data_IF_695825550233
#
_entry.id   IF_695825550233
#
_cell.length_a   1.000
_cell.length_b   1.000
_cell.length_c   1.000
_cell.angle_alpha   90.00
_cell.angle_beta   90.00
_cell.angle_gamma   90.00
#
_symmetry.space_group_name_H-M   'P 1'
#
loop_
_entity.id
_entity.type
_entity.pdbx_description
1 polymer ?
#
# COMPACT_ATOMS: atom_id res chain seq x y z
N UNK A 1 -2.73 10.35 16.81
CA UNK A 1 -1.44 10.19 17.94
C UNK A 1 -0.45 10.31 16.77
N UNK A 2 0.59 11.04 16.88
CA UNK A 2 1.63 11.06 15.68
C UNK A 2 2.71 9.84 16.42
N UNK A 3 3.26 8.57 15.54
CA UNK A 3 3.89 8.13 15.81
C UNK A 3 5.13 8.58 14.73
N UNK A 4 6.49 9.37 15.45
CA UNK A 4 7.78 9.38 14.47
C UNK A 4 9.02 7.96 14.83
N UNK A 5 7.78 7.19 16.02
CA UNK A 5 9.14 5.52 16.56
C UNK A 5 7.49 4.89 16.09
N UNK A 6 8.48 3.55 15.50
CA UNK A 6 7.81 1.99 14.60
C UNK A 6 8.49 1.64 16.16
N UNK A 7 7.66 0.71 16.62
CA UNK A 7 7.93 -0.35 17.51
C UNK A 7 7.91 -1.95 16.32
N UNK A 8 8.93 -2.51 16.72
CA UNK A 8 9.16 -3.94 15.73
C UNK A 8 9.47 -5.09 16.99
N UNK A 9 8.21 -5.73 17.37
CA UNK A 9 8.83 -6.76 17.69
C UNK A 9 9.25 -8.05 17.08
N UNK A 10 9.98 -8.69 17.62
CA UNK A 10 11.16 -9.60 16.82
C UNK A 10 9.98 -11.06 17.20
N UNK A 11 9.15 -11.42 16.09
CA UNK A 11 8.06 -12.41 16.06
C UNK A 11 9.17 -13.68 15.32
N UNK A 12 10.33 -13.94 15.95
CA UNK A 12 11.01 -14.77 15.42
C UNK A 12 11.39 -16.19 15.78
N UNK A 13 11.06 -16.44 17.10
CA UNK A 13 10.77 -17.49 18.38
C UNK A 13 9.99 -17.67 19.21
N UNK A 14 9.48 -19.26 19.20
CA UNK A 14 8.48 -19.39 20.21
C UNK A 14 8.54 -19.12 21.44
N UNK A 15 9.96 -18.79 21.78
CA UNK A 15 10.30 -18.16 23.16
C UNK A 15 9.93 -17.01 23.64
N UNK A 16 10.10 -16.15 22.74
CA UNK A 16 10.14 -14.77 22.59
C UNK A 16 8.56 -13.94 23.11
N UNK A 17 7.61 -15.56 22.73
CA UNK A 17 6.15 -14.86 23.18
C UNK A 17 5.81 -14.26 24.41
N UNK A 18 6.67 -14.84 25.26
CA UNK A 18 6.38 -14.10 26.74
C UNK A 18 6.88 -12.69 27.19
N UNK A 19 7.30 -12.04 26.29
CA UNK A 19 7.91 -10.81 26.24
C UNK A 19 7.21 -9.57 25.21
N UNK A 20 6.01 -9.76 25.23
CA UNK A 20 5.16 -8.37 24.95
C UNK A 20 4.60 -7.35 25.79
N UNK A 21 5.38 -7.27 26.69
CA UNK A 21 4.99 -6.60 27.85
C UNK A 21 5.70 -4.85 27.14
N UNK A 22 6.82 -4.88 26.87
CA UNK A 22 7.70 -4.10 26.52
C UNK A 22 8.13 -3.98 25.07
N UNK A 23 8.25 -3.60 24.29
CA UNK A 23 9.35 -2.97 22.91
C UNK A 23 10.69 -3.36 23.27
N UNK A 24 10.73 -4.34 22.16
CA UNK A 24 12.46 -4.97 22.57
C UNK A 24 13.47 -4.07 21.55
N UNK A 25 12.65 -3.22 20.66
CA UNK A 25 13.68 -2.50 19.81
C UNK A 25 12.41 -1.64 19.34
N UNK A 26 13.22 0.01 19.79
CA UNK A 26 12.56 1.40 19.30
C UNK A 26 13.49 2.01 18.22
N UNK A 27 13.18 2.52 17.32
CA UNK A 27 13.57 2.86 15.98
C UNK A 27 12.91 4.18 15.73
N UNK A 28 13.60 5.48 16.09
CA UNK A 28 13.59 6.58 15.32
C UNK A 28 13.91 6.90 13.84
N UNK A 29 12.37 7.21 12.76
CA UNK A 29 12.62 7.41 11.71
C UNK A 29 12.44 8.36 11.13
N UNK A 30 13.88 9.10 11.10
CA UNK A 30 14.35 10.45 10.47
C UNK A 30 14.96 10.39 8.71
N UNK A 31 14.67 11.01 8.31
CA UNK A 31 14.89 11.97 6.72
C UNK A 31 15.37 13.09 7.21
N UNK A 32 16.67 13.45 6.53
CA UNK A 32 17.25 14.54 6.42
C UNK A 32 16.95 15.63 5.68
N UNK A 33 15.93 15.23 4.29
CA UNK A 33 16.18 15.86 3.46
C UNK A 33 14.38 16.26 3.73
N UNK A 34 13.96 16.23 4.87
CA UNK A 34 12.06 16.74 5.18
C UNK A 34 11.87 17.96 4.92
N UNK A 35 10.75 18.81 4.82
CA UNK A 35 10.50 19.65 4.20
C UNK A 35 10.58 20.80 5.67
N UNK A 36 10.22 20.29 7.19
CA UNK A 36 9.80 20.36 8.43
C UNK A 36 10.64 20.50 9.37
N UNK A 37 10.46 18.79 9.30
CA UNK A 37 11.37 18.40 10.74
C UNK A 37 12.07 17.45 10.23
N UNK A 38 12.88 16.80 10.96
CA UNK A 38 13.86 15.54 10.22
C UNK A 38 13.07 14.22 10.66
N UNK A 39 12.46 14.47 11.70
CA UNK A 39 11.00 13.19 11.84
C UNK A 39 10.07 13.24 10.81
N UNK A 40 9.64 11.73 10.55
CA UNK A 40 8.46 11.62 9.65
C UNK A 40 7.59 10.74 10.54
N UNK A 41 6.70 11.85 10.32
CA UNK A 41 4.86 10.89 11.08
C UNK A 41 4.44 9.36 9.99
N UNK A 42 4.34 8.51 10.38
CA UNK A 42 4.04 6.98 9.84
C UNK A 42 2.83 7.19 10.37
N UNK A 43 2.01 6.45 9.67
CA UNK A 43 0.39 6.24 9.84
C UNK A 43 -0.08 4.68 9.09
N UNK A 44 1.04 3.83 8.30
CA UNK A 44 1.33 2.73 8.24
C UNK A 44 2.02 1.81 7.70
N UNK A 45 2.28 0.68 7.71
CA UNK A 45 3.45 0.07 7.28
C UNK A 45 3.09 -1.49 6.85
N UNK A 46 3.81 -2.09 6.28
CA UNK A 46 4.02 -3.24 5.39
C UNK A 46 5.28 -3.87 5.51
N UNK A 47 5.41 -5.12 5.45
CA UNK A 47 6.36 -5.86 4.86
C UNK A 47 5.86 -6.66 3.39
N UNK A 48 7.11 -6.49 2.38
CA UNK A 48 7.05 -7.12 1.53
C UNK A 48 6.92 -8.88 2.00
N UNK A 49 5.80 -9.89 1.34
CA UNK A 49 6.10 -11.15 1.92
C UNK A 49 7.75 -12.08 1.81
N UNK A 50 7.81 -12.45 2.64
CA UNK A 50 9.26 -13.38 3.58
C UNK A 50 10.62 -11.95 3.37
N UNK A 51 10.28 -11.07 3.31
CA UNK A 51 11.00 -10.30 3.95
C UNK A 51 10.65 -9.62 5.57
N UNK A 52 11.85 -9.18 6.63
CA UNK A 52 11.75 -9.14 7.78
C UNK A 52 12.93 -7.97 8.18
N UNK A 53 13.57 -7.54 7.29
CA UNK A 53 14.59 -6.62 7.50
C UNK A 53 13.95 -5.49 6.46
N UNK A 54 13.25 -5.58 5.84
CA UNK A 54 12.94 -4.00 5.22
C UNK A 54 11.58 -4.07 4.97
N UNK A 55 10.74 -3.17 5.55
CA UNK A 55 9.25 -2.68 5.20
C UNK A 55 9.27 -1.00 4.41
N UNK A 56 8.01 -0.72 4.53
CA UNK A 56 7.53 0.14 3.56
C UNK A 56 6.59 1.07 4.65
N UNK A 57 6.72 2.20 4.77
CA UNK A 57 5.73 3.22 5.66
C UNK A 57 5.60 4.23 4.60
N UNK A 58 4.02 4.39 4.89
CA UNK A 58 3.35 5.40 4.20
C UNK A 58 3.43 6.52 5.72
N UNK A 59 3.32 7.82 4.87
CA UNK A 59 2.98 9.10 6.69
C UNK A 59 1.97 9.88 6.02
N UNK A 60 2.17 10.97 6.90
CA UNK A 60 1.08 12.14 7.12
C UNK A 60 1.30 12.78 6.01
N UNK A 61 2.13 12.63 5.02
CA UNK A 61 2.41 14.04 4.01
C UNK A 61 2.50 13.60 3.03
N UNK A 62 1.72 12.20 2.78
CA UNK A 62 1.64 11.65 1.22
C UNK A 62 2.72 11.36 0.68
N UNK A 63 3.66 10.93 1.43
CA UNK A 63 5.29 10.22 0.61
C UNK A 63 4.92 8.51 1.08
N UNK A 64 5.76 7.68 0.62
CA UNK A 64 6.03 6.71 0.69
C UNK A 64 7.82 6.23 0.92
N UNK A 65 8.44 5.92 1.96
CA UNK A 65 9.84 5.40 2.29
C UNK A 65 9.92 3.87 2.42
N UNK A 66 11.39 3.44 1.48
CA UNK A 66 11.20 2.18 2.65
C UNK A 66 12.31 2.01 4.03
N UNK A 67 12.06 1.54 4.57
CA UNK A 67 12.60 1.43 5.96
C UNK A 67 13.98 0.42 6.16
N UNK A 68 15.06 0.11 7.00
CA UNK A 68 15.94 -1.25 7.27
C UNK A 68 15.57 -1.13 8.58
N UNK A 69 15.12 -2.27 9.37
CA UNK A 69 15.08 -2.78 10.97
C UNK A 69 16.81 -2.59 11.28
N UNK A 70 17.79 -3.21 10.56
CA UNK A 70 18.92 -3.44 10.71
C UNK A 70 20.18 -2.91 10.15
N UNK A 71 21.04 -2.61 10.27
CA UNK A 71 22.15 -2.65 9.51
C UNK A 71 22.53 -3.39 8.81
N UNK A 72 22.90 -3.17 7.53
CA UNK A 72 23.50 -4.32 6.39
C UNK A 72 24.26 -4.03 5.45
N UNK A 73 25.44 -4.89 4.95
CA UNK A 73 26.15 -4.02 3.56
C UNK A 73 25.50 -3.06 3.05
N UNK A 74 25.40 -1.77 2.69
CA UNK A 74 25.24 -0.60 1.97
C UNK A 74 23.94 -0.03 2.27
N UNK A 75 23.38 -0.49 3.38
CA UNK A 75 22.35 0.03 4.05
C UNK A 75 22.41 0.42 5.65
N UNK A 76 21.84 1.46 5.96
CA UNK A 76 22.22 1.95 7.27
C UNK A 76 20.39 1.39 8.26
N UNK A 77 20.52 1.01 9.31
CA UNK A 77 19.00 0.87 10.10
C UNK A 77 18.39 1.78 9.95
N UNK A 78 16.97 2.29 9.65
CA UNK A 78 15.83 3.16 9.75
C UNK A 78 15.69 3.57 8.23
N UNK A 79 14.92 5.00 8.04
CA UNK A 79 14.58 5.53 6.44
C UNK A 79 15.76 5.20 5.54
N UNK A 80 15.85 5.01 4.42
CA UNK A 80 16.40 4.88 3.18
C UNK A 80 16.09 6.24 2.79
N UNK A 81 16.72 7.34 2.63
CA UNK A 81 16.58 9.00 2.07
C UNK A 81 16.92 9.06 0.87
N UNK A 82 17.26 8.22 0.10
CA UNK A 82 17.42 8.40 -1.53
C UNK A 82 16.35 7.88 -2.25
N UNK A 83 15.27 7.12 -1.97
CA UNK A 83 14.13 6.86 -2.42
C UNK A 83 13.05 7.09 -1.82
N UNK A 84 12.24 8.11 -2.31
CA UNK A 84 11.05 8.98 -2.41
C UNK A 84 9.92 8.62 -2.88
N UNK A 85 8.68 7.72 -2.71
CA UNK A 85 7.76 7.45 -3.15
C UNK A 85 6.75 8.58 -3.42
N UNK A 86 6.45 9.38 -3.59
CA UNK A 86 5.62 10.17 -4.08
C UNK A 86 4.47 10.40 -5.26
N UNK A 87 3.11 10.69 -4.68
CA UNK A 87 2.49 10.90 -5.49
C UNK A 87 0.75 10.73 -4.49
N UNK A 88 0.50 10.76 -3.29
CA UNK A 88 -0.46 11.51 -2.38
C UNK A 88 -0.51 12.64 -2.44
N UNK A 89 -1.60 13.46 -2.31
CA UNK A 89 -1.54 14.62 -1.81
C UNK A 89 -2.25 14.96 -0.34
N UNK A 90 -2.48 13.68 0.29
CA UNK A 90 -2.77 13.68 1.80
C UNK A 90 -2.06 12.19 2.30
N UNK A 91 -2.17 12.08 3.40
CA UNK A 91 -2.03 11.40 4.52
C UNK A 91 -2.57 9.96 3.75
N UNK A 92 -1.21 9.45 4.20
CA UNK A 92 -1.66 7.95 3.34
C UNK A 92 -2.41 6.53 4.60
N UNK A 93 -3.70 6.03 4.61
CA UNK A 93 -4.47 5.63 5.47
C UNK A 93 -4.08 3.79 5.54
N UNK A 94 -3.90 3.19 4.43
CA UNK A 94 -3.47 2.10 4.21
C UNK A 94 -2.17 1.85 3.10
N UNK A 95 -1.45 0.77 3.87
CA UNK A 95 -0.33 0.17 2.86
C UNK A 95 -0.51 -1.22 2.88
N UNK A 96 -0.49 -1.81 1.39
CA UNK A 96 -0.35 -3.63 1.52
C UNK A 96 0.29 -3.75 -0.08
N UNK A 97 1.67 -5.04 1.08
CA UNK A 97 2.02 -5.34 -0.55
C UNK A 97 1.46 -6.71 -0.68
N UNK A 98 1.51 -6.99 -2.25
CA UNK A 98 1.03 -8.20 -3.01
C UNK A 98 1.33 -9.20 -2.67
N UNK A 99 0.40 -10.17 -2.25
CA UNK A 99 1.26 -11.71 -1.74
C UNK A 99 1.77 -12.36 -2.94
N UNK A 100 2.44 -13.17 -2.19
CA UNK A 100 3.74 -14.11 -3.02
C UNK A 100 2.36 -15.72 -3.07
N UNK A 101 1.83 -15.61 -4.00
CA UNK A 101 1.15 -16.74 -4.12
C UNK A 101 1.11 -16.89 -5.67
N UNK A 102 0.89 -17.98 -6.16
CA UNK A 102 0.80 -18.48 -7.47
C UNK A 102 1.98 -18.16 -8.56
N UNK A 103 1.77 -18.17 -9.62
CA UNK A 103 2.76 -18.22 -10.96
C UNK A 103 4.05 -17.07 -10.97
N UNK A 104 3.32 -16.47 -10.83
CA UNK A 104 4.25 -15.11 -11.35
C UNK A 104 4.41 -14.31 -10.11
N UNK A 105 5.81 -13.91 -10.20
CA UNK A 105 6.05 -12.96 -8.52
C UNK A 105 5.80 -11.62 -8.90
N UNK A 106 5.03 -11.26 -7.90
CA UNK A 106 4.41 -9.89 -7.35
C UNK A 106 4.57 -9.10 -6.34
N UNK A 107 5.94 -10.06 -5.91
CA UNK A 107 6.24 -9.40 -4.49
C UNK A 107 6.83 -7.86 -4.29
N UNK A 108 7.20 -7.23 -5.09
CA UNK A 108 7.25 -6.09 -5.50
C UNK A 108 5.78 -5.13 -5.74
N UNK A 109 5.01 -5.52 -5.42
CA UNK A 109 4.12 -4.44 -6.19
C UNK A 109 3.55 -4.55 -4.86
N UNK A 110 2.94 -3.15 -4.77
CA UNK A 110 1.92 -2.56 -3.08
C UNK A 110 0.80 -1.60 -3.68
N UNK A 111 -0.07 -1.56 -3.05
CA UNK A 111 -1.20 -0.64 -2.39
C UNK A 111 -0.71 0.60 -1.82
N UNK A 112 -1.26 1.67 -2.18
CA UNK A 112 -1.85 2.56 -0.75
C UNK A 112 -2.96 3.24 -0.68
N UNK A 113 -3.50 3.77 -0.06
CA UNK A 113 -5.32 4.25 -0.21
C UNK A 113 -4.48 5.70 0.61
N UNK A 114 -5.69 6.65 0.57
CA UNK A 114 -5.02 8.12 1.16
C UNK A 114 -6.52 9.07 1.53
N UNK A 115 -6.39 10.03 2.30
CA UNK A 115 -7.47 10.72 2.68
C UNK A 115 -7.43 11.98 0.95
N UNK A 116 -7.04 11.97 0.25
CA UNK A 116 -6.40 12.54 -0.72
C UNK A 116 -7.55 12.11 -2.09
N UNK A 117 -8.25 10.85 -1.24
CA UNK A 117 -9.56 9.67 -2.33
C UNK A 117 -9.32 8.94 -3.13
N UNK A 118 -7.29 8.82 -3.44
CA UNK A 118 -7.00 7.84 -4.12
C UNK A 118 -6.83 6.76 -3.56
N UNK A 119 -6.49 5.55 -4.27
CA UNK A 119 -5.88 4.18 -4.18
C UNK A 119 -4.79 4.48 -5.39
N UNK A 120 -3.54 3.68 -5.05
CA UNK A 120 -2.17 3.77 -5.74
C UNK A 120 -1.46 2.87 -5.61
N UNK A 121 -1.50 2.28 -7.03
CA UNK A 121 -0.52 1.19 -7.29
C UNK A 121 0.63 1.40 -7.15
N UNK A 122 2.24 0.58 -6.88
CA UNK A 122 3.07 1.13 -6.72
C UNK A 122 4.53 -0.29 -7.11
N UNK A 123 5.43 -0.15 -7.60
CA UNK A 123 6.17 -1.18 -7.37
C UNK A 123 7.77 -0.75 -6.33
N UNK A 124 7.93 -1.38 -5.58
CA UNK A 124 9.32 -1.17 -4.93
C UNK A 124 10.40 -1.56 -5.53
N UNK A 125 11.39 -0.78 -5.20
CA UNK A 125 13.01 -0.65 -6.13
C UNK A 125 13.46 -2.19 -5.20
N UNK A 126 14.04 -2.55 -6.05
CA UNK A 126 14.92 -3.95 -5.51
C UNK A 126 16.23 -3.59 -3.90
N UNK A 127 15.76 -4.08 -3.24
CA UNK A 127 16.58 -4.63 -1.86
C UNK A 127 18.36 -4.40 -2.21
N UNK A 128 18.29 -5.19 -3.76
CA UNK A 128 19.20 -5.93 -4.33
C UNK A 128 20.35 -4.64 -4.65
N UNK A 129 19.33 -3.37 -5.21
CA UNK A 129 20.60 -2.38 -5.58
C UNK A 129 20.42 -1.28 -5.16
N UNK A 130 20.55 -1.37 -4.36
CA UNK A 130 19.95 0.28 -3.44
C UNK A 130 20.52 1.65 -4.10
N UNK A 131 19.45 2.35 -4.21
CA UNK A 131 20.00 3.99 -4.19
C UNK A 131 20.86 4.39 -3.98
N UNK A 132 21.98 5.32 -4.87
CA UNK A 132 23.34 6.51 -3.99
C UNK A 132 22.78 7.41 -3.96
N UNK A 133 21.92 7.74 -5.06
CA UNK A 133 21.67 9.39 -5.29
C UNK A 133 19.48 9.59 -5.02
N UNK A 134 19.38 10.86 -4.56
CA UNK A 134 18.09 10.88 -4.15
C UNK A 134 17.35 10.39 -6.01
N UNK A 135 16.45 9.65 -5.56
CA UNK A 135 15.37 9.50 -6.73
C UNK A 135 13.89 9.75 -6.15
N UNK A 136 12.66 10.14 -7.15
CA UNK A 136 11.60 10.42 -6.88
C UNK A 136 10.50 8.95 -7.72
N UNK A 137 10.19 8.24 -6.56
CA UNK A 137 9.47 7.29 -7.33
C UNK A 137 8.08 7.65 -7.51
N UNK A 138 7.50 7.22 -9.06
CA UNK A 138 5.86 7.67 -9.02
C UNK A 138 5.40 6.45 -9.32
N UNK A 139 3.90 6.60 -8.41
CA UNK A 139 3.17 5.15 -8.86
C UNK A 139 2.83 4.48 -10.42
N UNK A 140 2.73 3.53 -10.08
CA UNK A 140 2.63 2.40 -11.69
C UNK A 140 1.12 3.47 -12.02
N UNK A 141 -0.08 3.27 -11.34
CA UNK A 141 -1.17 3.69 -11.36
C UNK A 141 -1.72 4.55 -10.57
N UNK A 142 -3.14 4.71 -10.73
CA UNK A 142 -3.65 5.72 -9.76
C UNK A 142 -5.50 5.58 -10.46
N UNK A 143 -6.26 5.00 -8.78
CA UNK A 143 -7.03 4.69 -8.73
C UNK A 143 -7.86 6.05 -7.88
N UNK A 144 -8.85 6.74 -8.75
CA UNK A 144 -9.30 7.97 -8.73
C UNK A 144 -10.93 8.19 -8.56
N UNK A 145 -11.64 7.15 -8.58
CA UNK A 145 -12.91 6.69 -8.51
C UNK A 145 -13.71 6.88 -7.01
N UNK A 146 -13.06 7.00 -6.10
CA UNK A 146 -13.33 6.95 -4.71
C UNK A 146 -13.99 8.78 -4.73
N UNK A 147 -15.20 8.80 -4.00
CA UNK A 147 -15.70 10.25 -3.79
C UNK A 147 -15.24 10.96 -2.07
N UNK A 148 -14.54 10.05 -1.52
CA UNK A 148 -14.40 10.61 -0.27
C UNK A 148 -12.54 9.36 0.46
N UNK A 149 -11.76 10.10 1.92
CA UNK A 149 -11.40 9.51 1.95
C UNK A 149 -11.04 8.19 2.19
N UNK A 150 -10.18 7.65 1.43
CA UNK A 150 -9.96 6.00 1.14
C UNK A 150 -9.40 5.70 2.58
N UNK A 151 -9.80 4.61 3.68
CA UNK A 151 -9.73 4.78 4.48
C UNK A 151 -8.51 3.34 4.95
N UNK A 152 -8.72 2.60 4.29
CA UNK A 152 -7.98 1.15 3.69
C UNK A 152 -7.82 0.73 2.33
N UNK A 153 -7.08 -0.05 2.17
CA UNK A 153 -6.97 -1.23 1.38
C UNK A 153 -5.90 -2.31 1.69
N UNK A 154 -6.30 -4.20 0.76
CA UNK A 154 -5.67 -4.93 0.71
C UNK A 154 -6.10 -5.50 -0.06
N UNK A 155 -4.88 -6.02 -0.71
CA UNK A 155 -4.95 -7.07 -2.01
C UNK A 155 -5.85 -8.76 -1.67
N UNK A 156 -6.58 -9.01 -2.34
CA UNK A 156 -6.98 -10.08 -1.93
C UNK A 156 -5.87 -11.87 -1.94
N UNK A 157 -6.25 -12.00 -0.48
CA UNK A 157 -4.74 -13.66 -0.60
C UNK A 157 -4.30 -14.15 -1.56
N UNK A 158 -5.81 -14.58 -2.27
CA UNK A 158 -5.92 -15.80 -3.30
C UNK A 158 -5.45 -15.13 -4.77
N UNK A 159 -6.04 -14.50 -5.33
CA UNK A 159 -5.95 -13.86 -6.36
C UNK A 159 -5.75 -12.87 -6.56
N UNK A 160 -4.96 -12.64 -7.88
CA UNK A 160 -3.93 -11.71 -7.80
C UNK A 160 -4.36 -10.33 -8.05
N UNK A 161 -4.77 -9.80 -8.94
CA UNK A 161 -6.31 -9.11 -10.18
C UNK A 161 -6.80 -8.82 -8.40
N UNK A 162 -7.51 -8.93 -7.48
CA UNK A 162 -8.08 -8.40 -6.64
C UNK A 162 -7.59 -7.30 -5.56
N UNK A 163 -8.54 -6.55 -5.15
CA UNK A 163 -8.31 -5.75 -4.04
C UNK A 163 -9.66 -5.14 -3.43
N UNK A 164 -9.51 -4.66 -2.15
CA UNK A 164 -10.84 -4.03 -1.69
C UNK A 164 -10.22 -2.93 -1.14
N UNK A 165 -10.96 -1.88 -1.16
CA UNK A 165 -10.91 -0.67 -0.67
C UNK A 165 -11.92 -0.51 0.32
N UNK A 166 -11.81 0.46 1.20
CA UNK A 166 -13.00 1.03 2.49
C UNK A 166 -12.81 2.08 2.38
N UNK A 167 -13.57 3.13 2.25
CA UNK A 167 -14.05 4.72 2.20
C UNK A 167 -14.80 5.31 4.10
N UNK A 168 -14.42 6.49 3.66
CA UNK A 168 -15.16 7.31 5.06
C UNK A 168 -16.73 7.55 4.52
N UNK A 169 -17.27 7.60 3.67
CA UNK A 169 -18.74 7.59 2.91
C UNK A 169 -19.63 5.95 3.13
N UNK A 170 -18.90 4.93 4.26
CA UNK A 170 -19.48 3.50 4.07
C UNK A 170 -19.38 2.90 3.09
N UNK A 171 -18.30 3.45 2.10
CA UNK A 171 -18.35 2.33 0.78
C UNK A 171 -17.40 1.52 0.90
N UNK A 172 -17.97 0.12 0.51
CA UNK A 172 -16.82 -1.05 0.14
C UNK A 172 -16.78 -1.26 -1.11
N UNK A 173 -15.62 -1.02 -1.76
CA UNK A 173 -15.12 -0.90 -3.17
C UNK A 173 -14.33 -2.42 -3.36
N UNK A 174 -14.79 -3.33 -4.52
CA UNK A 174 -14.02 -4.26 -4.82
C UNK A 174 -13.22 -4.27 -6.40
N UNK A 175 -12.41 -4.09 -6.63
CA UNK A 175 -11.98 -3.99 -7.43
C UNK A 175 -11.31 -5.52 -8.18
N UNK A 176 -10.78 -5.60 -9.50
CA UNK A 176 -10.36 -6.53 -10.88
C UNK A 176 -9.56 -6.26 -11.43
N UNK A 177 -8.25 -5.73 -11.79
CA UNK A 177 -7.42 -5.13 -12.37
C UNK A 177 -7.31 -5.67 -13.87
N UNK A 178 -7.94 -6.91 -13.92
CA UNK A 178 -7.61 -8.11 -15.40
C UNK A 178 -9.18 -8.24 -16.06
N UNK A 179 -10.17 -7.21 -15.10
CA UNK A 179 -11.35 -6.73 -16.10
C UNK A 179 -11.71 -5.25 -16.01
N UNK A 180 -11.21 -4.17 -15.17
CA UNK A 180 -11.15 -2.93 -15.74
C UNK A 180 -10.20 -2.45 -14.50
N UNK A 181 -9.20 -1.42 -15.17
CA UNK A 181 -8.56 -0.67 -13.96
C UNK A 181 -9.00 0.51 -14.31
N UNK A 182 -9.93 1.32 -14.27
CA UNK A 182 -11.12 2.08 -14.31
C UNK A 182 -11.90 2.40 -13.96
N UNK A 183 -12.71 1.31 -13.88
CA UNK A 183 -14.47 1.02 -13.16
C UNK A 183 -14.29 0.00 -12.14
N UNK A 184 -14.77 -0.08 -11.04
CA UNK A 184 -15.10 -1.18 -9.77
C UNK A 184 -15.78 -2.08 -10.27
N UNK A 185 -15.59 -3.31 -9.72
CA UNK A 185 -16.75 -4.37 -10.14
C UNK A 185 -17.81 -4.75 -9.29
N UNK A 186 -17.53 -3.87 -7.93
CA UNK A 186 -18.44 -3.79 -6.76
C UNK A 186 -18.02 -2.80 -6.16
N UNK A 187 -19.13 -1.87 -5.70
CA UNK A 187 -19.45 -0.63 -5.01
C UNK A 187 -20.79 -0.68 -4.06
N UNK A 188 -20.67 -0.95 -3.02
CA UNK A 188 -21.98 -1.12 -2.04
C UNK A 188 -21.33 -0.49 -0.49
N UNK A 189 -23.01 0.12 -0.01
CA UNK A 189 -23.15 0.97 1.21
C UNK A 189 -23.04 -0.67 2.13
N UNK A 190 -22.10 -0.03 3.25
CA UNK A 190 -21.97 -0.83 4.23
C UNK A 190 -23.02 -0.41 5.82
N UNK A 191 -23.56 -1.65 5.68
CA UNK A 191 -24.89 -1.40 6.76
C UNK A 191 -25.84 -0.57 6.74
N UNK A 192 -25.42 0.37 7.86
CA UNK A 192 -26.20 2.02 7.88
C UNK A 192 -25.24 3.27 6.81
N UNK A 193 -24.23 2.59 6.29
CA UNK A 193 -23.86 4.25 5.73
C UNK A 193 -22.51 4.57 6.35
N UNK A 194 -22.21 3.85 8.03
CA UNK A 194 -21.21 4.92 8.80
C UNK A 194 -19.84 5.09 8.00
N UNK A 195 -18.92 5.46 8.38
CA UNK A 195 -17.76 5.78 8.04
C UNK A 195 -16.82 4.21 8.25
N UNK A 196 -16.31 3.84 7.27
CA UNK A 196 -15.45 2.78 7.48
C UNK A 196 -14.12 2.95 7.79
N UNK A 197 -13.08 2.01 8.17
CA UNK A 197 -11.80 2.10 8.83
C UNK A 197 -10.91 0.91 8.54
N UNK A 198 -11.39 0.18 8.56
CA UNK A 198 -10.69 -0.89 8.40
C UNK A 198 -11.42 -2.38 7.51
N UNK A 199 -10.37 -3.04 6.35
CA UNK A 199 -10.98 -4.28 5.97
C UNK A 199 -9.45 -5.36 6.63
N UNK A 200 -10.29 -6.85 6.07
CA UNK A 200 -9.63 -7.81 6.41
C UNK A 200 -9.90 -9.00 5.69
N UNK A 201 -9.14 -9.11 4.52
CA UNK A 201 -9.88 -10.44 4.10
C UNK A 201 -9.45 -11.93 5.11
N UNK A 202 -10.50 -12.78 4.52
CA UNK A 202 -10.41 -14.05 5.23
C UNK A 202 -9.07 -14.88 4.61
N UNK A 203 -8.06 -15.44 5.34
CA UNK A 203 -6.89 -15.80 5.24
C UNK A 203 -7.26 -17.07 4.61
N UNK A 204 -8.41 -18.18 4.61
CA UNK A 204 -8.46 -19.43 4.09
C UNK A 204 -8.76 -19.55 2.57
N UNK A 205 -9.56 -18.88 2.10
CA UNK A 205 -10.17 -18.89 0.95
C UNK A 205 -10.30 -17.72 0.22
N UNK A 206 -10.47 -16.59 0.73
CA UNK A 206 -10.28 -15.30 0.40
C UNK A 206 -11.93 -14.57 0.21
N UNK A 207 -12.98 -15.68 0.62
CA UNK A 207 -14.34 -15.54 -0.16
C UNK A 207 -15.37 -14.17 1.04
N UNK A 208 -14.60 -13.78 2.19
CA UNK A 208 -14.82 -12.97 2.93
C UNK A 208 -14.27 -11.73 3.33
N UNK A 209 -14.69 -10.86 3.20
CA UNK A 209 -13.97 -9.20 3.93
C UNK A 209 -14.99 -8.86 5.28
N UNK A 210 -13.99 -9.14 6.52
CA UNK A 210 -14.43 -8.40 7.81
C UNK A 210 -13.92 -6.85 7.69
N UNK A 211 -14.97 -6.17 7.97
CA UNK A 211 -14.74 -4.78 7.74
C UNK A 211 -15.44 -3.75 9.24
N UNK A 212 -14.56 -2.91 9.66
CA UNK A 212 -14.66 -2.09 10.79
C UNK A 212 -15.96 -0.82 10.83
N UNK A 213 -16.81 -0.52 10.92
CA UNK A 213 -17.32 0.82 10.91
C UNK A 213 -17.18 1.51 12.25
N UNK A 214 -17.50 2.72 11.95
CA UNK A 214 -16.94 3.94 13.31
C UNK A 214 -18.71 3.66 13.63
N UNK A 215 -19.43 2.98 13.69
CA UNK A 215 -20.74 2.58 14.47
C UNK A 215 -20.44 1.72 15.31
N UNK A 216 -19.15 1.59 15.80
CA UNK A 216 -18.54 0.04 16.77
C UNK A 216 -19.47 -1.34 15.65
N UNK A 217 -19.32 -1.50 14.96
CA UNK A 217 -19.81 -2.95 14.46
C UNK A 217 -18.59 -3.45 13.50
N UNK A 218 -18.84 -4.60 13.64
CA UNK A 218 -17.76 -5.07 12.53
C UNK A 218 -18.56 -6.13 11.33
N UNK A 219 -18.77 -5.79 10.19
CA UNK A 219 -19.29 -6.17 8.84
C UNK A 219 -18.81 -7.37 8.08
N UNK A 220 -19.19 -8.72 7.80
CA UNK A 220 -18.55 -9.60 7.02
C UNK A 220 -19.45 -9.99 5.56
N UNK A 221 -17.98 -9.50 4.82
CA UNK A 221 -19.21 -9.76 3.54
C UNK A 221 -18.65 -10.75 2.51
N UNK A 222 -19.55 -10.70 1.80
CA UNK A 222 -18.70 -12.59 1.42
C UNK A 222 -19.15 -11.93 -0.24
N UNK A 223 -17.82 -12.40 -0.61
CA UNK A 223 -18.10 -12.01 -2.40
C UNK A 223 -18.22 -13.07 -3.09
N UNK A 224 -18.21 -13.90 -2.73
CA UNK A 224 -18.97 -15.43 -3.57
C UNK A 224 -17.88 -15.55 -4.49
N UNK A 225 -18.46 -15.66 -5.67
CA UNK A 225 -17.66 -16.43 -6.98
C UNK A 225 -17.03 -15.67 -7.34
N UNK A 226 -16.66 -13.98 -7.23
CA UNK A 226 -15.80 -13.25 -7.34
C UNK A 226 -14.42 -13.37 -7.08
N UNK A 227 -14.47 -14.43 -5.53
CA UNK A 227 -12.97 -15.02 -5.33
C UNK A 227 -12.62 -15.70 -6.06
N UNK A 228 -12.81 -16.07 -6.62
CA UNK A 228 -12.66 -17.38 -7.93
C UNK A 228 -11.60 -17.30 -8.54
N UNK A 229 -10.64 -17.73 -8.86
CA UNK A 229 -9.40 -17.53 -9.90
C UNK A 229 -9.81 -18.21 -11.47
N UNK A 230 -9.65 -17.91 -11.95
CA UNK A 230 -8.87 -18.48 -13.60
C UNK A 230 -7.34 -19.18 -13.80
N UNK A 231 -6.55 -20.21 -13.79
CA UNK A 231 -5.11 -20.35 -14.22
C UNK A 231 -4.90 -18.96 -14.76
N UNK A 232 -5.34 -18.19 -15.91
CA UNK A 232 -4.61 -16.95 -16.74
C UNK A 232 -4.34 -16.17 -15.57
N UNK A 233 -5.08 -16.15 -14.67
CA UNK A 233 -5.07 -14.42 -13.65
C UNK A 233 -3.79 -13.83 -13.53
N UNK A 234 -2.88 -14.77 -13.38
CA UNK A 234 -1.64 -14.36 -13.22
C UNK A 234 -0.59 -13.81 -14.04
N UNK A 235 -0.98 -14.18 -15.52
CA UNK A 235 0.18 -14.22 -16.51
C UNK A 235 -0.86 -12.85 -17.10
N UNK A 236 -2.50 -12.97 -17.09
CA UNK A 236 -3.06 -11.50 -17.24
C UNK A 236 -2.89 -10.53 -16.40
N UNK A 237 -2.41 -10.29 -15.41
CA UNK A 237 -2.70 -9.45 -14.15
C UNK A 237 -1.05 -8.63 -14.71
N UNK A 238 -0.06 -9.58 -14.98
CA UNK A 238 1.51 -9.26 -15.30
C UNK A 238 1.32 -8.44 -16.43
N UNK A 239 0.13 -8.80 -18.06
CA UNK A 239 0.24 -8.23 -18.92
C UNK A 239 -0.89 -6.48 -18.71
N UNK A 240 -1.70 -6.25 -17.91
CA UNK A 240 -2.30 -5.70 -16.98
C UNK A 240 -1.12 -4.34 -16.63
N UNK A 241 -0.25 -4.88 -15.85
CA UNK A 241 0.46 -4.12 -15.18
C UNK A 241 2.08 -3.56 -16.13
N UNK A 242 2.14 -4.53 -16.89
CA UNK A 242 3.02 -3.79 -18.00
C UNK A 242 2.31 -2.87 -18.81
N UNK A 243 1.42 -2.75 -19.16
CA UNK A 243 -0.03 -1.92 -19.89
C UNK A 243 -0.29 -0.67 -19.23
N UNK A 244 0.04 -0.51 -17.97
CA UNK A 244 -0.66 0.85 -17.00
C UNK A 244 0.69 1.40 -16.72
N UNK A 245 1.95 0.80 -16.51
CA UNK A 245 3.16 1.23 -16.49
C UNK A 245 3.83 1.75 -17.29
N UNK A 246 3.46 1.50 -18.71
CA UNK A 246 3.75 2.42 -20.35
C UNK A 246 3.45 3.38 -20.34
N UNK A 247 1.81 3.63 -20.13
CA UNK A 247 0.59 4.60 -20.28
C UNK A 247 1.31 5.94 -19.48
N UNK A 248 1.74 5.60 -18.55
CA UNK A 248 2.05 6.70 -17.32
C UNK A 248 3.30 7.70 -18.08
N UNK A 249 4.16 6.76 -17.85
CA UNK A 249 5.85 7.38 -18.77
C UNK A 249 5.66 8.08 -19.96
N UNK A 250 4.75 7.88 -20.58
CA UNK A 250 3.89 8.55 -22.00
C UNK A 250 3.70 10.32 -21.80
N UNK A 251 2.71 10.29 -20.50
CA UNK A 251 2.03 11.30 -20.57
C UNK A 251 2.86 12.80 -19.62
N UNK A 252 4.10 11.91 -18.45
CA UNK A 252 5.09 13.18 -18.16
C UNK A 252 5.74 13.44 -19.03
N UNK A 253 5.95 12.98 -20.43
CA UNK A 253 7.07 13.59 -21.79
C UNK A 253 6.03 15.08 -22.33
N UNK A 254 4.48 15.09 -22.04
CA UNK A 254 4.12 15.97 -23.06
C UNK A 254 3.86 17.13 -21.96
N UNK A 255 4.01 17.00 -20.96
CA UNK A 255 3.40 17.97 -20.09
C UNK A 255 4.37 18.70 -19.49
N UNK A 256 5.84 18.92 -19.77
CA UNK A 256 6.91 19.65 -19.51
C UNK A 256 7.50 21.01 -20.67
N UNK A 257 6.67 20.13 -21.68
CA UNK A 257 6.74 21.64 -22.73
C UNK A 257 6.06 22.58 -23.32
N UNK A 258 4.78 22.54 -21.94
CA UNK A 258 3.87 23.15 -22.55
C UNK A 258 3.89 24.87 -20.90
N UNK A 259 4.59 24.71 -20.19
CA UNK A 259 5.00 25.69 -19.29
C UNK A 259 6.16 26.80 -19.83
N UNK A 260 6.86 26.51 -20.38
CA UNK A 260 7.80 27.82 -20.73
C UNK A 260 7.63 28.89 -22.00
N UNK A 261 6.43 28.74 -22.15
CA UNK A 261 6.00 29.94 -23.28
C UNK A 261 4.93 30.01 -23.06
N UNK A 262 5.05 31.46 -22.09
CA UNK A 262 3.62 32.75 -21.89
C UNK A 262 4.02 33.14 -20.27
N UNK A 263 4.61 34.14 -20.86
CA UNK A 263 4.09 35.99 -20.63
C UNK A 263 5.30 36.25 -19.23
#
# INVERSE_FOLDING_TARGET
MIWSTVTIDSMRNRTLVNMLAQPQETQELIHAGHNKTAEVAITTMDFPDNETTAFWVGTEEGNVYQANRYDRAGAKAGLNQYDVYKGHAGPIMGLHFHPTSGSVDFSNLFLTSSVDWTVKLWRAKSLSKPSTTPHVISPLYSFDESDDPVCGVKWHPTHPAVFGSVAGSGKFDLWNLNTDTEILVVSTTVGSGAPLNKLQWDKKDGRRAAIGGSDGKLYIYDIGDMAIRRESEWADLQKTVAGVGGAQMNGLIDGDVRSIAGR
#
